data_IF_143398739340
#
_entry.id   IF_143398739340
#
_cell.length_a   1.000
_cell.length_b   1.000
_cell.length_c   1.000
_cell.angle_alpha   90.00
_cell.angle_beta   90.00
_cell.angle_gamma   90.00
#
_symmetry.space_group_name_H-M   'P 1'
#
loop_
_entity.id
_entity.type
_entity.pdbx_description
1 polymer ?
#
# COMPACT_ATOMS: atom_id res chain seq x y z
N UNK A 1 6.04 41.84 26.75
CA UNK A 1 5.10 41.13 25.22
C UNK A 1 6.66 40.82 24.14
N UNK A 2 6.63 39.44 24.21
CA UNK A 2 7.84 38.50 23.37
C UNK A 2 7.46 38.72 21.59
N UNK A 3 8.45 38.86 21.40
CA UNK A 3 8.41 38.83 19.71
C UNK A 3 8.19 37.85 19.50
N UNK A 4 7.54 37.19 18.22
CA UNK A 4 7.33 35.74 17.41
C UNK A 4 8.79 35.99 16.70
N UNK A 5 9.69 34.65 17.29
CA UNK A 5 10.86 34.13 16.41
C UNK A 5 10.45 33.73 15.25
N UNK A 6 10.90 34.22 14.17
CA UNK A 6 10.92 33.78 12.93
C UNK A 6 12.33 32.65 12.79
N UNK A 7 10.97 31.76 12.10
CA UNK A 7 11.75 30.41 11.78
C UNK A 7 12.57 30.23 11.00
N UNK A 8 13.71 30.62 10.64
CA UNK A 8 14.74 30.37 9.28
C UNK A 8 13.97 28.90 8.39
N UNK A 9 13.78 29.30 6.98
CA UNK A 9 13.90 28.80 6.45
C UNK A 9 15.01 27.85 5.95
N UNK A 10 14.69 26.04 6.09
CA UNK A 10 14.93 25.46 6.26
C UNK A 10 16.05 25.00 4.53
N UNK A 11 17.28 25.20 4.39
CA UNK A 11 18.08 25.00 3.36
C UNK A 11 17.99 23.63 2.44
N UNK A 12 17.57 24.39 1.69
CA UNK A 12 16.86 23.02 0.18
C UNK A 12 17.98 22.23 0.18
N UNK A 13 17.47 20.71 0.48
CA UNK A 13 18.45 19.40 -0.11
C UNK A 13 19.50 19.15 -1.06
N UNK A 14 20.67 19.22 -0.98
CA UNK A 14 21.72 19.65 -2.23
C UNK A 14 21.04 19.00 -3.41
N UNK A 15 21.51 19.64 -4.18
CA UNK A 15 20.75 18.88 -6.04
C UNK A 15 22.03 17.74 -5.97
N UNK A 16 20.49 16.86 -6.73
CA UNK A 16 21.46 15.48 -7.01
C UNK A 16 22.27 15.75 -8.30
N UNK A 17 23.56 15.14 -7.95
CA UNK A 17 24.56 15.31 -9.08
C UNK A 17 24.16 14.91 -10.62
N UNK A 18 24.30 15.93 -11.45
CA UNK A 18 24.14 14.91 -12.78
C UNK A 18 24.66 13.47 -12.99
N UNK A 19 23.76 12.66 -13.28
CA UNK A 19 24.83 11.17 -13.81
C UNK A 19 24.57 10.23 -12.56
N UNK A 20 24.53 10.62 -11.22
CA UNK A 20 23.73 9.66 -10.21
C UNK A 20 22.62 8.41 -10.76
N UNK A 21 22.82 7.43 -10.99
CA UNK A 21 22.14 6.21 -11.40
C UNK A 21 21.13 6.35 -10.29
N UNK A 22 19.87 6.32 -10.15
CA UNK A 22 18.78 5.86 -9.78
C UNK A 22 18.92 4.16 -9.15
N UNK A 23 19.28 3.80 -7.69
CA UNK A 23 18.95 2.71 -7.25
C UNK A 23 18.11 1.41 -8.09
N UNK A 24 18.31 0.51 -9.18
CA UNK A 24 17.53 -0.16 -9.42
C UNK A 24 16.92 -1.06 -8.62
N UNK A 25 15.84 -0.50 -8.32
CA UNK A 25 14.67 -1.57 -7.57
C UNK A 25 15.11 -3.37 -7.82
N UNK A 26 15.16 -4.17 -7.35
CA UNK A 26 14.64 -5.56 -7.57
C UNK A 26 13.85 -5.84 -8.79
N UNK A 27 13.74 -6.69 -9.59
CA UNK A 27 12.45 -7.12 -10.33
C UNK A 27 11.70 -7.70 -9.31
N UNK A 28 10.47 -7.28 -8.84
CA UNK A 28 9.84 -7.65 -8.08
C UNK A 28 8.54 -8.75 -9.18
N UNK A 29 9.12 -9.96 -8.98
CA UNK A 29 8.41 -11.12 -10.21
C UNK A 29 7.06 -11.81 -8.78
N UNK A 30 5.88 -11.46 -9.27
CA UNK A 30 4.60 -12.27 -8.57
C UNK A 30 4.12 -13.42 -9.79
N UNK A 31 3.64 -14.44 -9.11
CA UNK A 31 3.25 -15.58 -9.95
C UNK A 31 1.93 -14.93 -10.73
N UNK A 32 0.98 -13.95 -9.62
CA UNK A 32 -0.19 -13.55 -10.17
C UNK A 32 -0.95 -12.66 -8.93
N UNK A 33 -1.78 -11.85 -9.13
CA UNK A 33 -2.04 -10.81 -8.55
C UNK A 33 -1.82 -10.62 -7.33
N UNK A 34 -2.67 -11.88 -6.43
CA UNK A 34 -2.51 -11.68 -5.38
C UNK A 34 -1.51 -11.76 -4.88
N UNK A 35 -0.58 -12.84 -5.22
CA UNK A 35 0.58 -12.73 -4.66
C UNK A 35 1.69 -11.28 -4.71
N UNK A 36 1.05 -10.45 -5.57
CA UNK A 36 1.71 -8.94 -5.29
C UNK A 36 1.32 -8.19 -4.48
N UNK A 37 -0.20 -8.23 -3.96
CA UNK A 37 -0.82 -8.04 -2.81
C UNK A 37 0.45 -7.51 -1.53
N UNK A 38 0.75 -6.58 -1.03
CA UNK A 38 1.68 -6.08 0.55
C UNK A 38 3.25 -5.98 -0.25
N UNK A 39 4.29 -6.02 0.74
CA UNK A 39 5.47 -5.98 0.35
C UNK A 39 5.54 -4.41 -0.50
N UNK A 40 5.01 -3.42 -0.02
CA UNK A 40 4.76 -2.15 -0.45
C UNK A 40 6.14 -1.38 0.45
N UNK A 41 6.67 -0.33 -0.53
CA UNK A 41 7.88 0.15 0.00
C UNK A 41 7.67 1.39 1.07
N UNK A 42 8.35 0.93 2.06
CA UNK A 42 8.64 1.89 2.75
C UNK A 42 9.98 3.09 2.85
N UNK A 43 9.38 4.41 2.76
CA UNK A 43 9.45 5.45 2.23
C UNK A 43 9.87 6.25 3.53
N UNK A 44 11.38 6.85 3.95
CA UNK A 44 11.52 8.09 4.79
C UNK A 44 11.22 9.35 4.59
N UNK A 45 10.25 9.86 4.97
CA UNK A 45 10.50 11.05 4.52
C UNK A 45 11.06 12.48 6.03
N UNK A 46 12.49 12.34 5.57
CA UNK A 46 13.49 13.05 6.37
C UNK A 46 13.09 15.16 6.50
N UNK A 47 12.53 15.50 5.36
CA UNK A 47 11.67 16.71 5.49
C UNK A 47 10.38 16.98 6.26
N UNK A 48 9.44 16.41 6.83
CA UNK A 48 8.85 15.78 7.60
C UNK A 48 9.13 15.81 9.43
N UNK A 49 9.90 15.40 9.36
CA UNK A 49 10.71 14.91 10.88
C UNK A 49 10.84 16.55 11.76
N UNK A 50 10.11 16.18 13.31
CA UNK A 50 9.77 17.53 13.30
C UNK A 50 11.32 18.27 14.73
N UNK A 51 12.37 17.13 14.53
CA UNK A 51 13.21 17.00 15.35
C UNK A 51 14.19 16.24 15.39
N UNK A 52 15.35 16.40 15.55
CA UNK A 52 16.65 15.46 15.36
C UNK A 52 16.14 13.94 16.36
N UNK A 53 16.77 12.85 16.10
CA UNK A 53 16.06 11.61 16.27
C UNK A 53 15.13 11.46 16.09
N UNK A 54 14.16 11.68 15.47
CA UNK A 54 12.44 11.36 15.13
C UNK A 54 12.73 11.30 13.80
N UNK A 55 12.45 9.69 13.58
CA UNK A 55 12.52 9.56 11.86
C UNK A 55 10.95 9.07 11.54
N UNK A 56 10.30 10.04 9.96
CA UNK A 56 9.06 9.69 10.05
C UNK A 56 8.99 8.85 8.45
N UNK A 57 8.33 7.79 8.71
CA UNK A 57 8.02 6.84 6.95
C UNK A 57 6.70 6.78 6.84
N UNK A 58 6.99 7.06 4.93
CA UNK A 58 5.85 6.39 4.96
C UNK A 58 5.86 5.37 3.89
N UNK A 59 4.10 4.31 4.13
CA UNK A 59 4.22 3.02 3.58
C UNK A 59 3.06 3.09 2.52
N UNK A 60 4.24 2.95 1.37
CA UNK A 60 3.17 3.22 -0.24
C UNK A 60 2.38 2.12 -0.33
N UNK A 61 0.92 2.12 0.31
CA UNK A 61 0.35 1.51 -0.15
C UNK A 61 -0.59 1.38 -1.66
N UNK A 62 -0.49 2.43 -1.62
CA UNK A 62 -0.90 2.98 -3.52
C UNK A 62 -0.29 2.22 -4.15
N UNK A 63 1.01 1.00 -4.19
CA UNK A 63 1.60 0.01 -5.03
C UNK A 63 0.93 -1.54 -4.79
N UNK A 64 -0.26 -1.79 -4.08
CA UNK A 64 -0.82 -2.80 -4.58
C UNK A 64 -1.43 -3.05 -5.40
N UNK A 65 -1.74 -4.15 -5.70
CA UNK A 65 -2.71 -4.37 -7.63
C UNK A 65 -4.24 -3.65 -7.62
N UNK A 66 -4.82 -3.00 -6.89
CA UNK A 66 -5.61 -1.92 -7.08
C UNK A 66 -5.40 -0.39 -6.63
N UNK A 67 -4.02 -0.34 -6.36
CA UNK A 67 -4.11 0.92 -5.99
C UNK A 67 -4.60 1.18 -4.63
N UNK A 68 -4.35 0.11 -3.72
CA UNK A 68 -5.18 0.40 -2.27
C UNK A 68 -4.71 -0.46 -1.00
N UNK A 69 -4.76 0.07 0.10
CA UNK A 69 -4.69 -0.70 0.76
C UNK A 69 -5.93 -1.90 1.64
N UNK A 70 -6.59 -1.92 0.88
CA UNK A 70 -8.01 -3.02 0.77
C UNK A 70 -7.80 -4.58 -0.03
N UNK A 71 -6.52 -4.02 -0.42
CA UNK A 71 -6.00 -5.62 -1.13
C UNK A 71 -5.44 -6.36 0.02
N UNK A 72 -4.82 -6.00 1.13
CA UNK A 72 -4.09 -6.62 1.74
C UNK A 72 -5.51 -7.19 2.88
N UNK A 73 -6.65 -6.64 3.06
CA UNK A 73 -7.81 -7.05 4.01
C UNK A 73 -8.61 -8.09 3.19
N UNK A 74 -8.93 -7.58 1.61
CA UNK A 74 -9.95 -8.38 0.42
C UNK A 74 -9.11 -9.96 0.60
N UNK A 75 -7.62 -10.29 0.76
CA UNK A 75 -6.39 -11.11 0.47
C UNK A 75 -7.35 -11.69 1.66
N UNK A 76 -6.72 -11.17 2.78
CA UNK A 76 -6.90 -12.10 4.69
C UNK A 76 -8.50 -12.52 5.06
N UNK A 77 -9.23 -11.93 4.57
CA UNK A 77 -10.48 -12.30 4.18
C UNK A 77 -11.01 -13.18 3.66
N UNK A 78 -10.68 -13.14 2.06
CA UNK A 78 -10.83 -14.75 1.69
C UNK A 78 -10.18 -15.57 1.70
N UNK A 79 -8.85 -15.47 2.64
CA UNK A 79 -7.72 -16.63 2.64
C UNK A 79 -8.64 -17.04 4.05
N UNK A 80 -9.33 -16.61 5.32
CA UNK A 80 -9.81 -16.59 6.32
C UNK A 80 -11.16 -17.58 5.94
N UNK A 81 -12.05 -17.61 5.25
CA UNK A 81 -13.09 -18.14 4.46
C UNK A 81 -12.41 -19.47 4.05
N UNK A 82 -11.22 -19.32 2.92
CA UNK A 82 -11.10 -20.92 2.65
C UNK A 82 -10.67 -21.65 3.46
N UNK A 83 -9.78 -21.22 4.37
CA UNK A 83 -8.98 -21.95 5.33
C UNK A 83 -10.17 -22.52 6.60
N UNK A 84 -10.99 -21.99 6.70
CA UNK A 84 -12.08 -22.33 7.94
C UNK A 84 -12.87 -23.23 7.42
N UNK A 85 -13.40 -23.19 5.92
CA UNK A 85 -14.08 -23.97 4.80
C UNK A 85 -15.68 -23.22 4.77
N UNK A 86 -15.75 -22.03 5.04
CA UNK A 86 -16.81 -21.37 5.45
C UNK A 86 -17.07 -20.52 3.27
N UNK A 87 -16.00 -20.32 3.04
CA UNK A 87 -16.25 -20.27 1.21
C UNK A 87 -16.03 -21.71 0.03
N UNK A 88 -17.40 -22.02 0.29
CA UNK A 88 -17.04 -23.14 -0.90
C UNK A 88 -17.75 -22.54 -2.11
N UNK A 89 -17.24 -23.54 -3.50
CA UNK A 89 -17.24 -23.24 -4.68
C UNK A 89 -18.23 -22.70 -5.23
N UNK A 90 -19.52 -23.08 -4.55
CA UNK A 90 -20.87 -22.67 -4.68
C UNK A 90 -21.56 -21.41 -3.99
N UNK A 91 -20.68 -20.80 -3.37
CA UNK A 91 -20.68 -19.42 -2.77
C UNK A 91 -20.35 -18.22 -3.56
N UNK A 92 -21.16 -17.39 -3.65
CA UNK A 92 -20.98 -15.95 -3.98
C UNK A 92 -20.29 -15.09 -2.69
N UNK A 93 -19.59 -14.41 -2.91
CA UNK A 93 -18.85 -13.28 -2.05
C UNK A 93 -19.87 -11.82 -2.38
N UNK A 94 -20.64 -11.53 -1.57
CA UNK A 94 -21.58 -10.41 -0.96
C UNK A 94 -20.68 -9.24 0.01
N UNK A 95 -20.51 -7.82 -0.70
CA UNK A 95 -20.39 -6.96 0.02
C UNK A 95 -20.87 -5.59 0.07
N UNK A 96 -21.30 -4.86 1.07
CA UNK A 96 -22.45 -3.53 0.04
C UNK A 96 -21.38 -2.87 0.47
N UNK A 97 -20.75 -2.46 -0.68
CA UNK A 97 -19.35 -1.87 -1.36
C UNK A 97 -19.02 -0.35 -1.85
N UNK A 98 -19.08 0.82 -1.80
CA UNK A 98 -18.77 1.62 -3.02
C UNK A 98 -17.42 2.32 -3.12
N UNK A 99 -16.88 1.43 -2.60
CA UNK A 99 -15.26 1.95 -2.80
C UNK A 99 -14.13 0.65 -3.00
N UNK A 100 -13.04 1.01 -2.46
CA UNK A 100 -11.94 0.14 -2.39
C UNK A 100 -11.89 -1.21 -2.07
N UNK A 101 -12.87 -1.52 -1.14
CA UNK A 101 -13.06 -2.85 0.19
C UNK A 101 -13.68 -3.77 -1.78
N UNK A 102 -14.68 -3.35 -2.16
CA UNK A 102 -15.70 -3.93 -3.01
C UNK A 102 -14.15 -4.13 -4.57
N UNK A 103 -13.73 -3.27 -4.79
CA UNK A 103 -12.66 -3.38 -6.04
C UNK A 103 -11.87 -4.42 -5.36
N UNK A 104 -11.24 -4.32 -4.37
CA UNK A 104 -10.09 -5.43 -3.99
C UNK A 104 -10.55 -7.00 -3.85
N UNK A 105 -11.81 -7.12 -3.05
CA UNK A 105 -12.55 -8.20 -3.20
C UNK A 105 -12.68 -8.59 -4.55
N UNK A 106 -13.57 -8.20 -5.28
CA UNK A 106 -13.84 -8.43 -6.85
C UNK A 106 -12.20 -8.99 -7.50
N UNK A 107 -11.34 -8.13 -7.47
CA UNK A 107 -10.51 -8.50 -7.91
C UNK A 107 -9.36 -9.83 -7.25
N UNK A 108 -9.74 -10.49 -5.93
CA UNK A 108 -9.36 -11.80 -5.28
C UNK A 108 -10.33 -12.78 -5.66
N UNK A 109 -11.62 -12.25 -5.29
CA UNK A 109 -12.46 -13.50 -6.06
C UNK A 109 -12.55 -13.93 -7.61
N UNK A 110 -12.56 -12.83 -8.49
CA UNK A 110 -12.68 -13.37 -9.71
C UNK A 110 -11.72 -14.00 -10.50
N UNK A 111 -9.85 -13.71 -9.58
CA UNK A 111 -8.56 -14.26 -9.53
C UNK A 111 -8.81 -15.79 -9.33
N UNK A 112 -9.47 -16.59 -8.16
CA UNK A 112 -10.07 -17.43 -7.26
C UNK A 112 -11.51 -18.16 -8.25
N UNK A 113 -11.89 -17.43 -9.23
CA UNK A 113 -13.16 -18.31 -9.75
C UNK A 113 -14.48 -17.81 -9.28
N UNK A 114 -14.55 -17.38 -8.25
CA UNK A 114 -15.71 -16.83 -7.44
C UNK A 114 -16.44 -15.90 -7.73
N UNK A 115 -17.54 -16.11 -7.84
CA UNK A 115 -18.61 -14.75 -8.22
C UNK A 115 -18.68 -13.53 -6.67
N UNK A 116 -18.95 -12.49 -7.51
CA UNK A 116 -18.67 -11.47 -6.08
C UNK A 116 -19.52 -10.28 -6.92
N UNK A 117 -20.80 -9.82 -5.90
CA UNK A 117 -21.93 -9.04 -5.57
C UNK A 117 -21.37 -7.76 -4.93
#
# INVERSE_FOLDING_TARGET
MGSPRRLKPRASPPATKPGARLPEGRPMHSANLIGAIGNTPLVELPTYSPKSGVRIFAKLEGNNPTGSVKDRIARAMVQAALDDGSLTKDRVLIEPTSGNTGISLAMVAGRLGYRFT
#
